data_IF_657587895855
#
_entry.id   IF_657587895855
#
_cell.length_a   1.000
_cell.length_b   1.000
_cell.length_c   1.000
_cell.angle_alpha   90.00
_cell.angle_beta   90.00
_cell.angle_gamma   90.00
#
_symmetry.space_group_name_H-M   'P 1'
#
loop_
_entity.id
_entity.type
_entity.pdbx_description
1 polymer ?
#
# COMPACT_ATOMS: atom_id res chain seq x y z
N UNK A 1 3.76 -64.67 -6.39
CA UNK A 1 2.73 -63.74 -5.61
C UNK A 1 3.33 -62.18 -7.23
N UNK A 2 2.53 -61.85 -7.26
CA UNK A 2 2.72 -60.76 -8.36
C UNK A 2 3.26 -59.57 -8.03
N UNK A 3 4.33 -59.36 -8.09
CA UNK A 3 5.11 -57.94 -7.57
C UNK A 3 4.34 -56.38 -7.26
N UNK A 4 4.27 -56.08 -6.22
CA UNK A 4 3.62 -54.82 -6.45
C UNK A 4 3.74 -53.74 -7.55
N UNK A 5 3.18 -52.79 -8.59
CA UNK A 5 3.92 -51.87 -9.19
C UNK A 5 4.01 -51.23 -8.54
N UNK A 6 5.04 -50.79 -8.16
CA UNK A 6 5.78 -49.55 -7.15
C UNK A 6 4.64 -48.21 -8.24
N UNK A 7 4.16 -47.10 -7.72
CA UNK A 7 3.36 -46.09 -8.23
C UNK A 7 4.74 -45.37 -8.39
N UNK A 8 4.84 -45.42 -9.76
CA UNK A 8 5.45 -44.19 -10.19
C UNK A 8 5.58 -42.35 -9.88
N UNK A 9 5.89 -42.11 -9.61
CA UNK A 9 5.67 -41.20 -8.76
C UNK A 9 6.54 -39.73 -9.94
N UNK A 10 6.55 -39.81 -11.19
CA UNK A 10 7.62 -39.58 -12.01
C UNK A 10 7.08 -37.61 -12.15
N UNK A 11 8.25 -37.28 -12.27
CA UNK A 11 7.31 -35.57 -12.32
C UNK A 11 7.77 -35.19 -13.78
N UNK A 12 6.54 -35.21 -14.13
CA UNK A 12 6.62 -35.12 -15.61
C UNK A 12 6.24 -34.12 -15.94
N UNK A 13 5.88 -32.53 -15.40
CA UNK A 13 5.07 -31.76 -15.86
C UNK A 13 6.25 -30.40 -15.69
N UNK A 14 6.38 -29.57 -16.67
CA UNK A 14 7.51 -28.90 -16.40
C UNK A 14 6.84 -27.59 -16.46
N UNK A 15 7.64 -26.64 -16.04
CA UNK A 15 6.91 -25.08 -15.60
C UNK A 15 7.88 -24.46 -16.15
N UNK A 16 8.11 -23.47 -17.49
CA UNK A 16 9.23 -22.21 -17.99
C UNK A 16 9.02 -21.35 -17.37
N UNK A 17 10.03 -20.89 -16.73
CA UNK A 17 10.00 -19.13 -16.01
C UNK A 17 11.50 -18.50 -16.76
N UNK A 18 11.30 -17.98 -17.28
CA UNK A 18 12.34 -16.40 -17.46
C UNK A 18 12.72 -15.32 -16.23
N UNK A 19 14.41 -15.50 -16.41
CA UNK A 19 14.82 -14.43 -15.42
C UNK A 19 15.56 -13.37 -15.77
N UNK A 20 15.46 -12.35 -15.29
CA UNK A 20 16.81 -11.19 -15.84
C UNK A 20 17.69 -11.83 -15.04
N UNK A 21 18.88 -11.80 -15.77
CA UNK A 21 20.54 -12.22 -14.74
C UNK A 21 20.77 -11.97 -13.51
N UNK A 22 20.01 -10.34 -13.05
CA UNK A 22 20.00 -9.65 -11.44
C UNK A 22 19.19 -11.23 -10.88
N UNK A 23 17.86 -11.39 -11.41
CA UNK A 23 16.74 -12.34 -10.38
C UNK A 23 17.59 -13.51 -10.47
N UNK A 24 18.53 -14.19 -11.51
CA UNK A 24 18.63 -15.42 -11.87
C UNK A 24 19.95 -16.10 -10.86
N UNK A 25 20.72 -14.35 -10.56
CA UNK A 25 22.34 -14.33 -9.62
C UNK A 25 21.84 -14.86 -7.97
N UNK A 26 19.86 -13.61 -7.92
CA UNK A 26 19.68 -13.98 -6.66
C UNK A 26 18.97 -15.42 -6.24
N UNK A 27 18.48 -15.76 -7.12
CA UNK A 27 17.86 -17.25 -6.71
C UNK A 27 19.39 -18.39 -6.33
N UNK A 28 20.00 -18.13 -7.18
CA UNK A 28 21.63 -18.91 -7.48
C UNK A 28 22.02 -18.80 -6.04
N UNK A 29 22.27 -17.98 -6.04
CA UNK A 29 23.27 -17.86 -4.49
C UNK A 29 21.94 -18.55 -3.34
N UNK A 30 20.78 -17.79 -3.33
CA UNK A 30 19.99 -18.62 -2.23
C UNK A 30 20.22 -20.26 -2.20
N UNK A 31 20.20 -20.69 -3.47
CA UNK A 31 19.96 -21.82 -3.56
C UNK A 31 21.70 -22.84 -2.76
N UNK A 32 22.53 -22.08 -3.13
CA UNK A 32 23.97 -22.53 -2.57
C UNK A 32 23.97 -22.11 -0.98
N UNK A 33 23.26 -21.25 -0.78
CA UNK A 33 23.13 -20.45 0.72
C UNK A 33 21.94 -21.89 1.46
N UNK A 34 21.41 -22.00 0.90
CA UNK A 34 20.42 -23.25 1.08
C UNK A 34 21.22 -24.97 1.16
N UNK A 35 22.33 -24.97 0.31
CA UNK A 35 22.79 -26.69 -0.06
C UNK A 35 21.59 -27.32 -0.68
N UNK A 36 21.12 -26.54 -1.46
CA UNK A 36 20.39 -27.30 -2.45
C UNK A 36 20.68 -26.99 -3.61
N UNK A 37 20.33 -28.04 -5.03
CA UNK A 37 19.94 -27.66 -6.24
C UNK A 37 18.91 -26.89 -6.63
N UNK A 38 19.61 -25.62 -7.50
CA UNK A 38 18.57 -25.00 -8.12
C UNK A 38 17.54 -25.08 -8.32
N UNK A 39 17.36 -26.66 -9.04
CA UNK A 39 15.92 -26.98 -9.04
C UNK A 39 15.27 -27.59 -7.92
N UNK A 40 15.56 -28.35 -6.89
CA UNK A 40 15.03 -27.92 -5.93
C UNK A 40 15.00 -26.89 -4.73
N UNK A 41 15.82 -25.95 -4.91
CA UNK A 41 15.76 -24.60 -3.87
C UNK A 41 14.06 -24.62 -4.65
N UNK A 42 14.29 -23.76 -5.89
CA UNK A 42 13.10 -23.22 -6.81
C UNK A 42 11.95 -23.81 -6.32
N UNK A 43 11.85 -25.70 -6.65
CA UNK A 43 10.29 -26.41 -6.21
C UNK A 43 9.96 -25.75 -4.88
N UNK A 44 11.15 -26.10 -3.80
CA UNK A 44 10.96 -26.16 -2.45
C UNK A 44 10.34 -24.64 -1.93
N UNK A 45 10.45 -23.45 -2.94
CA UNK A 45 9.73 -21.80 -2.42
C UNK A 45 8.48 -22.33 -3.44
N UNK A 46 8.87 -22.68 -4.74
CA UNK A 46 6.90 -22.60 -5.23
C UNK A 46 6.33 -23.48 -4.18
N UNK A 47 6.77 -24.37 -3.91
CA UNK A 47 5.36 -25.54 -2.81
C UNK A 47 5.65 -25.09 -1.41
N UNK A 48 6.11 -24.57 -0.49
CA UNK A 48 6.31 -24.45 0.51
C UNK A 48 6.19 -22.41 0.66
N UNK A 49 6.48 -21.95 -0.08
CA UNK A 49 6.96 -20.64 -0.26
C UNK A 49 5.29 -19.95 0.06
N UNK A 50 5.51 -19.17 1.85
CA UNK A 50 3.80 -18.34 1.17
C UNK A 50 3.91 -17.24 0.39
N UNK A 51 2.91 -17.22 -0.98
CA UNK A 51 2.68 -16.40 -2.08
C UNK A 51 2.24 -15.34 -1.04
N UNK A 52 2.56 -13.85 -0.79
CA UNK A 52 1.91 -13.00 -0.20
C UNK A 52 1.13 -12.67 -1.31
N UNK A 53 0.00 -12.50 -1.37
CA UNK A 53 -0.72 -12.09 -2.08
C UNK A 53 -1.02 -10.53 -1.47
N UNK A 54 0.03 -9.84 -2.07
CA UNK A 54 -1.28 -8.48 -2.02
C UNK A 54 -2.28 -8.18 -2.58
N UNK A 55 -3.43 -8.98 -2.37
CA UNK A 55 -4.54 -8.10 -2.17
C UNK A 55 -4.51 -6.91 -2.17
N UNK A 56 -4.69 -6.01 -3.35
CA UNK A 56 -4.92 -4.57 -3.30
C UNK A 56 -5.90 -4.24 -3.32
N UNK A 57 -6.47 -4.74 -2.05
CA UNK A 57 -8.25 -4.39 -1.86
C UNK A 57 -7.95 -2.65 -2.29
N UNK A 58 -8.28 -2.63 -4.08
CA UNK A 58 -9.11 -1.38 -4.34
C UNK A 58 -10.20 -1.16 -4.17
N UNK A 59 -10.41 -1.51 -2.51
CA UNK A 59 -11.69 -0.61 -1.84
C UNK A 59 -11.84 0.57 -2.50
N UNK A 60 -12.86 0.50 -3.75
CA UNK A 60 -12.84 1.94 -4.07
C UNK A 60 -13.76 2.35 -2.84
N UNK A 61 -13.04 2.85 -1.62
CA UNK A 61 -13.63 3.36 -0.55
C UNK A 61 -14.37 4.29 -0.97
N UNK A 62 -15.82 4.61 -0.75
CA UNK A 62 -16.36 5.42 -1.34
C UNK A 62 -16.67 6.87 -0.09
N UNK A 63 -16.04 6.47 0.92
CA UNK A 63 -15.77 7.30 2.31
C UNK A 63 -14.75 8.31 1.89
N UNK A 64 -13.29 7.43 1.21
CA UNK A 64 -12.37 8.13 1.01
C UNK A 64 -12.32 8.80 -0.23
N UNK A 65 -13.07 8.36 -1.03
CA UNK A 65 -13.23 9.58 -2.21
C UNK A 65 -14.26 10.56 -1.82
N UNK A 66 -15.23 10.10 -0.64
CA UNK A 66 -16.17 11.63 -0.30
C UNK A 66 -14.81 12.49 0.63
N UNK A 67 -14.11 11.96 1.04
CA UNK A 67 -12.95 12.72 1.80
C UNK A 67 -12.14 13.27 1.18
N UNK A 68 -11.52 12.67 -0.15
CA UNK A 68 -11.18 13.56 -0.63
C UNK A 68 -11.07 14.47 -1.50
N UNK A 69 -13.14 14.74 -2.21
CA UNK A 69 -13.95 15.47 -2.73
C UNK A 69 -13.87 16.71 -1.48
N UNK A 70 -14.00 16.72 -0.30
CA UNK A 70 -13.95 17.74 0.73
C UNK A 70 -12.80 18.45 1.29
N UNK A 71 -11.63 17.34 0.98
CA UNK A 71 -10.79 17.95 0.93
C UNK A 71 -9.87 19.04 -0.16
N UNK A 72 -10.69 18.69 -1.76
CA UNK A 72 -10.75 19.84 -2.49
C UNK A 72 -11.22 20.75 -2.59
N UNK A 73 -12.48 21.13 -2.15
CA UNK A 73 -13.35 22.09 -1.78
C UNK A 73 -12.42 23.01 -0.62
N UNK A 74 -11.84 22.88 0.21
CA UNK A 74 -11.40 23.01 0.89
C UNK A 74 -9.78 24.03 0.09
N UNK A 75 -9.37 23.03 -0.09
CA UNK A 75 -8.45 23.51 -1.04
C UNK A 75 -8.59 24.90 -2.15
N UNK A 76 -9.72 24.74 -2.99
CA UNK A 76 -10.73 25.83 -3.58
C UNK A 76 -10.64 27.06 -2.50
N UNK A 77 -11.69 26.73 -1.23
CA UNK A 77 -11.73 28.03 -0.36
C UNK A 77 -10.15 28.69 -0.29
N UNK A 78 -9.38 28.05 0.11
CA UNK A 78 -8.19 28.62 0.34
C UNK A 78 -7.43 29.28 -0.66
N UNK A 79 -7.70 29.21 -1.59
CA UNK A 79 -7.61 29.26 -2.73
C UNK A 79 -7.79 30.52 -3.22
N UNK A 80 -9.26 30.66 -2.90
CA UNK A 80 -9.86 31.92 -3.28
C UNK A 80 -9.53 33.08 -1.91
N UNK A 81 -9.38 32.33 -1.07
CA UNK A 81 -8.88 33.48 0.11
C UNK A 81 -7.69 33.85 -0.49
N UNK A 82 -6.78 33.21 -0.63
CA UNK A 82 -5.48 33.88 -1.49
C UNK A 82 -5.44 34.36 -2.18
N UNK A 83 -6.66 34.34 -3.59
CA UNK A 83 -6.69 35.10 -4.56
C UNK A 83 -7.51 36.42 -4.10
N UNK A 84 -8.16 36.78 -2.97
CA UNK A 84 -8.29 37.53 -3.25
C UNK A 84 -7.40 38.62 -2.40
N UNK A 85 -7.02 38.25 -1.52
CA UNK A 85 -5.62 39.46 -0.52
C UNK A 85 -4.39 39.52 -1.64
N UNK A 86 -4.15 38.48 -2.64
CA UNK A 86 -2.89 39.43 -3.49
C UNK A 86 -3.88 40.40 -4.60
N UNK A 87 -5.02 40.39 -4.94
CA UNK A 87 -5.49 41.44 -5.55
C UNK A 87 -5.77 43.17 -4.80
N UNK A 88 -5.06 42.74 -3.68
CA UNK A 88 -5.28 44.05 -2.73
C UNK A 88 -6.87 44.17 -1.77
N UNK A 89 -7.25 42.68 -2.13
CA UNK A 89 -8.56 42.51 -0.79
C UNK A 89 -8.14 42.98 0.56
N UNK A 90 -8.98 44.08 1.13
CA UNK A 90 -9.09 44.85 2.68
C UNK A 90 -9.92 43.79 3.46
N UNK A 91 -9.36 43.65 4.61
CA UNK A 91 -9.84 42.60 6.15
C UNK A 91 -10.91 43.40 6.58
N UNK A 92 -11.85 43.26 5.84
CA UNK A 92 -13.22 43.39 6.37
C UNK A 92 -13.45 42.71 7.92
N UNK A 93 -14.27 43.35 8.80
CA UNK A 93 -14.72 42.63 10.06
C UNK A 93 -15.57 41.09 9.35
N UNK A 94 -16.20 41.25 8.84
CA UNK A 94 -17.24 39.99 8.09
C UNK A 94 -15.95 38.79 7.24
N UNK A 95 -15.30 39.45 6.66
CA UNK A 95 -14.43 38.45 6.37
C UNK A 95 -13.64 37.81 7.21
N UNK A 96 -13.10 38.61 8.52
CA UNK A 96 -12.55 37.73 9.46
C UNK A 96 -13.50 36.96 10.16
N UNK A 97 -14.89 37.20 10.11
CA UNK A 97 -15.61 36.60 10.57
C UNK A 97 -15.96 35.09 9.73
N UNK A 98 -16.05 34.93 8.32
CA UNK A 98 -16.17 33.93 7.43
C UNK A 98 -15.21 32.97 7.54
N UNK A 99 -13.55 33.44 7.34
CA UNK A 99 -12.64 33.20 7.55
C UNK A 99 -13.10 32.01 9.13
N UNK A 100 -13.03 32.40 10.39
CA UNK A 100 -13.20 31.88 11.65
C UNK A 100 -13.90 30.49 11.43
N UNK A 101 -15.35 30.87 10.81
CA UNK A 101 -16.18 29.65 10.37
C UNK A 101 -15.82 28.70 9.61
N UNK A 102 -14.76 29.26 8.54
CA UNK A 102 -14.04 28.07 7.60
C UNK A 102 -13.65 27.04 8.54
N UNK A 103 -12.36 28.02 9.42
CA UNK A 103 -11.41 27.42 10.47
C UNK A 103 -11.70 26.66 11.08
N UNK A 104 -13.03 26.35 12.05
CA UNK A 104 -13.95 25.93 12.59
C UNK A 104 -14.26 24.88 12.05
N UNK A 105 -15.34 24.54 10.89
CA UNK A 105 -15.50 24.18 10.08
C UNK A 105 -14.15 22.70 9.68
N UNK A 106 -12.80 23.26 9.05
CA UNK A 106 -12.01 22.28 9.20
C UNK A 106 -11.38 22.21 10.72
N UNK A 107 -11.48 22.61 11.78
CA UNK A 107 -11.45 21.70 13.05
C UNK A 107 -11.73 20.62 13.17
N UNK A 108 -13.34 20.51 12.72
CA UNK A 108 -14.47 19.63 13.19
C UNK A 108 -14.25 18.80 12.64
N UNK A 109 -13.89 18.88 10.90
CA UNK A 109 -13.34 17.92 10.04
C UNK A 109 -12.11 16.95 10.43
N UNK A 110 -11.32 17.72 10.85
CA UNK A 110 -10.18 17.09 11.49
C UNK A 110 -9.90 15.85 12.45
N UNK A 111 -11.07 16.50 13.66
CA UNK A 111 -11.48 15.44 14.42
C UNK A 111 -12.40 13.84 14.13
N UNK A 112 -13.12 14.49 12.74
CA UNK A 112 -14.11 13.13 12.84
C UNK A 112 -13.23 12.46 11.57
N UNK A 113 -11.98 13.41 10.83
CA UNK A 113 -11.10 12.00 10.47
C UNK A 113 -10.15 11.29 11.45
N UNK A 114 -9.80 11.87 12.49
CA UNK A 114 -8.89 11.31 13.74
C UNK A 114 -9.55 10.25 14.26
N UNK A 115 -11.26 10.37 14.40
CA UNK A 115 -12.26 9.66 15.13
C UNK A 115 -12.20 8.01 14.25
N UNK A 116 -12.95 8.31 12.98
CA UNK A 116 -12.79 7.40 11.56
C UNK A 116 -11.09 6.43 11.26
N UNK A 117 -10.46 7.29 11.60
CA UNK A 117 -8.74 6.77 11.35
C UNK A 117 -8.56 5.87 12.48
N UNK A 118 -9.33 5.90 13.59
CA UNK A 118 -8.70 5.15 14.78
C UNK A 118 -7.53 5.38 15.34
N UNK A 119 -7.27 4.53 16.45
CA UNK A 119 -5.66 4.48 16.64
C UNK A 119 -4.70 4.22 16.08
N UNK A 120 -4.19 4.89 15.24
CA UNK A 120 -3.57 4.45 14.26
C UNK A 120 -1.99 4.89 14.86
N UNK A 121 -1.62 3.80 15.94
CA UNK A 121 -0.41 3.41 16.02
C UNK A 121 0.58 2.31 15.30
N UNK A 122 0.91 3.60 14.26
CA UNK A 122 2.11 3.32 13.15
C UNK A 122 3.13 2.16 13.85
N UNK A 123 3.27 1.39 13.94
CA UNK A 123 4.64 0.36 14.85
C UNK A 123 6.19 0.96 14.16
N UNK A 124 6.07 2.11 14.89
CA UNK A 124 7.86 2.61 14.46
C UNK A 124 8.67 1.50 15.33
N UNK A 125 8.41 0.37 14.70
CA UNK A 125 9.62 -0.56 14.97
C UNK A 125 10.10 -1.11 13.52
N UNK A 126 11.05 0.62 13.33
CA UNK A 126 11.97 0.74 11.93
C UNK A 126 13.45 -0.90 13.15
N UNK A 127 13.44 -1.69 11.86
CA UNK A 127 14.68 -2.39 12.15
C UNK A 127 16.22 -1.07 12.59
N UNK A 128 16.11 -1.29 13.86
CA UNK A 128 17.68 -1.15 14.11
C UNK A 128 18.35 -1.89 14.28
N UNK A 129 19.86 -1.57 13.51
CA UNK A 129 20.82 -2.75 13.30
C UNK A 129 21.43 -3.87 14.27
#
# INVERSE_FOLDING_TARGET
MTRPKKEEMYRNHRITVRFTETEFSIIETAAKQANMSLASYVRTQVLKGKVQTKIEIVADVPEIKKLLAEFGKIGSNLNQIAKYFNQGGILSQEMRGEINKRLRDLYEMKYKVMEMAGDFHGNTETYSK
#
